data_IF_978850134551
#
_entry.id   IF_978850134551
#
_cell.length_a   1.000
_cell.length_b   1.000
_cell.length_c   1.000
_cell.angle_alpha   90.00
_cell.angle_beta   90.00
_cell.angle_gamma   90.00
#
_symmetry.space_group_name_H-M   'P 1'
#
loop_
_entity.id
_entity.type
_entity.pdbx_description
1 polymer ?
#
# COMPACT_ATOMS: atom_id res chain seq x y z
N UNK A 1 9.83 3.25 -2.79
CA UNK A 1 9.72 4.79 -3.34
C UNK A 1 9.87 5.20 -1.25
N UNK A 2 11.08 6.73 -1.67
CA UNK A 2 10.91 7.61 -1.09
C UNK A 2 9.99 8.59 -0.56
N UNK A 3 9.25 9.28 0.53
CA UNK A 3 9.10 10.64 0.48
C UNK A 3 9.77 11.50 1.31
N UNK A 4 10.24 12.03 1.39
CA UNK A 4 10.98 13.31 1.59
C UNK A 4 10.29 14.17 2.13
N UNK A 5 10.48 15.04 3.31
CA UNK A 5 9.25 16.17 3.81
C UNK A 5 10.76 17.21 4.44
N UNK A 6 10.52 18.52 3.40
CA UNK A 6 11.35 19.58 3.97
C UNK A 6 10.51 20.59 4.56
N UNK A 7 10.74 20.08 6.04
CA UNK A 7 10.04 21.60 6.67
C UNK A 7 10.69 22.43 7.11
N UNK A 8 10.04 24.18 6.93
CA UNK A 8 10.69 25.39 6.82
C UNK A 8 9.78 26.59 7.23
N UNK A 9 10.22 27.50 6.89
CA UNK A 9 9.20 28.94 7.03
C UNK A 9 9.12 29.84 5.82
N UNK A 10 8.29 30.69 5.26
CA UNK A 10 8.06 31.45 4.16
C UNK A 10 7.93 32.87 4.78
N UNK A 11 8.84 33.77 5.06
CA UNK A 11 9.48 35.13 5.28
C UNK A 11 9.24 35.56 3.84
N UNK A 12 9.14 35.58 2.65
CA UNK A 12 9.22 36.41 1.34
C UNK A 12 8.75 35.66 0.21
N UNK A 13 8.80 36.59 -0.66
CA UNK A 13 8.58 35.85 -2.14
C UNK A 13 9.62 36.29 -2.99
N UNK A 14 9.89 35.66 -3.29
CA UNK A 14 11.34 35.60 -4.67
C UNK A 14 10.74 36.91 -5.20
N UNK A 15 12.37 37.47 -5.50
CA UNK A 15 12.34 38.78 -6.64
C UNK A 15 12.61 38.04 -8.23
N UNK A 16 12.69 37.02 -8.24
CA UNK A 16 13.05 36.60 -9.92
C UNK A 16 11.20 35.69 -10.36
N UNK A 17 9.93 35.71 -9.14
CA UNK A 17 9.02 34.91 -9.48
C UNK A 17 8.03 35.49 -8.73
N UNK A 18 6.75 35.56 -8.65
CA UNK A 18 5.80 35.61 -7.67
C UNK A 18 5.89 33.67 -7.04
N UNK A 19 6.43 33.54 -5.99
CA UNK A 19 6.52 32.40 -5.92
C UNK A 19 6.91 32.40 -3.94
N UNK A 20 6.58 32.03 -2.79
CA UNK A 20 7.31 31.50 -1.97
C UNK A 20 8.34 31.22 -1.80
N UNK A 21 9.83 31.37 -1.06
CA UNK A 21 10.70 31.59 -0.59
C UNK A 21 11.06 30.31 0.79
N UNK A 22 11.02 29.27 0.42
CA UNK A 22 10.84 28.35 1.97
C UNK A 22 12.44 28.61 1.95
N UNK A 23 12.81 28.80 3.61
CA UNK A 23 14.07 29.15 4.14
C UNK A 23 13.79 26.83 4.95
N UNK A 24 14.69 26.03 4.36
CA UNK A 24 14.33 24.68 5.00
C UNK A 24 14.88 25.01 6.27
N UNK A 25 14.18 24.22 7.18
CA UNK A 25 14.61 24.23 8.87
C UNK A 25 15.02 22.67 9.19
N UNK A 26 14.34 22.00 8.61
CA UNK A 26 13.93 20.39 9.22
C UNK A 26 14.07 19.54 7.42
N UNK A 27 15.01 18.21 7.87
CA UNK A 27 14.17 17.50 6.62
C UNK A 27 13.84 16.15 7.25
N UNK A 28 12.61 15.34 7.15
CA UNK A 28 12.47 13.95 7.10
C UNK A 28 12.73 13.43 6.16
N UNK A 29 12.82 12.01 6.04
CA UNK A 29 12.74 11.01 4.94
C UNK A 29 11.53 9.46 5.39
N UNK A 30 10.97 9.18 5.00
CA UNK A 30 10.11 7.86 5.03
C UNK A 30 9.92 7.03 3.54
N UNK A 31 9.47 5.75 4.17
CA UNK A 31 9.05 4.97 3.33
C UNK A 31 7.91 4.99 2.88
N UNK A 32 7.59 5.05 1.50
CA UNK A 32 6.68 5.25 1.03
C UNK A 32 5.91 4.01 -0.17
N UNK A 33 4.81 3.75 -0.61
CA UNK A 33 4.13 2.25 -1.01
C UNK A 33 4.60 1.34 -0.59
N UNK A 34 4.96 0.30 -1.45
CA UNK A 34 5.28 -0.85 -0.45
C UNK A 34 6.48 -1.11 0.45
N UNK A 35 7.46 0.12 0.41
CA UNK A 35 8.29 -0.04 1.48
C UNK A 35 7.42 0.32 2.68
N UNK A 36 6.56 1.17 2.64
CA UNK A 36 5.45 1.16 4.13
C UNK A 36 4.74 -0.01 4.29
N UNK A 37 3.99 -0.65 3.26
CA UNK A 37 3.52 -1.56 3.37
C UNK A 37 4.43 -2.43 4.16
N UNK A 38 5.79 -2.77 3.80
CA UNK A 38 6.69 -3.52 4.80
C UNK A 38 7.47 -2.88 6.22
N UNK A 39 6.71 -2.14 6.55
CA UNK A 39 7.38 -1.25 7.41
C UNK A 39 6.19 -1.56 8.21
N UNK A 40 4.94 -1.77 8.05
CA UNK A 40 3.94 -1.68 8.87
C UNK A 40 3.49 -3.81 9.19
N UNK A 41 4.52 -4.34 7.93
CA UNK A 41 4.51 -5.85 8.43
C UNK A 41 5.43 -6.07 9.36
N UNK A 42 6.76 -5.68 9.38
CA UNK A 42 7.51 -5.38 10.23
C UNK A 42 7.22 -5.10 11.83
N UNK A 43 6.07 -4.27 11.84
CA UNK A 43 5.99 -3.59 12.47
C UNK A 43 4.59 -4.24 13.54
N UNK A 44 4.56 -5.32 12.58
CA UNK A 44 3.28 -6.24 13.32
C UNK A 44 3.83 -7.68 13.77
N UNK A 45 5.20 -7.48 13.50
CA UNK A 45 6.41 -8.87 13.76
C UNK A 45 6.45 -10.01 13.11
N UNK A 46 5.96 -9.65 11.53
CA UNK A 46 6.38 -10.44 10.96
C UNK A 46 7.50 -10.11 10.05
N UNK A 47 8.49 -11.47 9.39
CA UNK A 47 9.59 -11.00 8.64
C UNK A 47 8.71 -10.63 6.63
N UNK A 48 9.95 -10.06 6.79
CA UNK A 48 9.14 -9.46 5.58
C UNK A 48 10.28 -8.86 4.40
N UNK A 49 10.18 -9.64 3.09
CA UNK A 49 11.35 -8.94 1.49
C UNK A 49 10.48 -8.48 0.43
N UNK A 50 11.43 -7.10 0.79
CA UNK A 50 11.21 -6.28 -1.10
C UNK A 50 11.44 -6.76 -2.04
N UNK A 51 10.80 -6.88 -3.04
CA UNK A 51 11.07 -6.71 -4.59
C UNK A 51 10.76 -5.59 -5.16
N UNK A 52 11.44 -5.07 -5.31
CA UNK A 52 11.67 -3.48 -6.25
C UNK A 52 11.99 -3.02 -7.00
N UNK A 53 12.38 -1.84 -7.71
CA UNK A 53 13.10 -1.68 -8.48
C UNK A 53 13.37 -0.20 -7.73
N UNK A 54 14.85 0.09 -7.59
CA UNK A 54 15.95 1.55 -7.20
C UNK A 54 16.70 2.05 -7.99
N UNK A 55 17.03 2.78 -8.51
CA UNK A 55 18.26 3.54 -9.10
C UNK A 55 19.56 3.65 -8.82
N UNK A 56 20.49 3.46 -9.17
CA UNK A 56 21.57 3.61 -9.12
C UNK A 56 22.52 4.96 -8.37
N UNK A 57 21.34 5.38 -7.99
CA UNK A 57 21.52 6.96 -7.26
C UNK A 57 21.60 6.99 -5.98
N UNK A 58 21.97 8.44 -5.27
CA UNK A 58 22.24 8.17 -3.61
C UNK A 58 20.48 8.15 -2.76
N UNK A 59 19.62 8.53 -3.49
CA UNK A 59 17.91 7.80 -2.88
C UNK A 59 17.66 6.54 -2.49
N UNK A 60 18.44 5.93 -3.69
CA UNK A 60 18.23 3.67 -3.53
C UNK A 60 18.92 3.58 -2.85
N UNK A 61 19.74 3.86 -2.19
CA UNK A 61 21.08 3.56 -1.86
C UNK A 61 20.74 4.11 0.03
N UNK A 62 19.52 4.92 0.22
CA UNK A 62 19.01 5.93 1.42
C UNK A 62 18.06 4.74 1.26
N UNK A 63 17.26 4.45 0.68
CA UNK A 63 15.59 3.61 0.67
C UNK A 63 16.32 2.16 1.61
N UNK A 64 17.24 1.32 0.58
CA UNK A 64 18.04 0.07 1.14
C UNK A 64 18.26 0.54 2.54
N UNK A 65 19.08 1.58 2.65
CA UNK A 65 19.68 1.59 3.97
C UNK A 65 18.45 1.63 5.16
N UNK A 66 17.55 2.07 4.83
CA UNK A 66 16.43 2.77 5.81
C UNK A 66 15.61 1.31 5.52
N UNK A 67 15.31 0.50 4.78
CA UNK A 67 14.44 -0.87 4.70
C UNK A 67 15.50 -2.06 5.65
N UNK A 68 16.71 -1.70 5.22
CA UNK A 68 17.65 -3.06 6.16
C UNK A 68 17.57 -2.04 7.56
N UNK A 69 17.78 -1.17 7.83
CA UNK A 69 17.73 -0.78 9.50
C UNK A 69 16.65 -0.61 10.29
N UNK A 70 15.45 -1.10 9.68
CA UNK A 70 14.36 -1.52 10.32
C UNK A 70 14.39 -3.72 10.20
N UNK A 71 14.81 -4.20 9.16
CA UNK A 71 15.21 -5.47 9.15
C UNK A 71 14.43 -6.15 8.20
N UNK A 72 14.31 -4.78 7.01
CA UNK A 72 13.59 -5.54 5.23
C UNK A 72 14.65 -6.24 5.04
N UNK A 73 14.24 -7.37 4.36
CA UNK A 73 15.11 -7.78 3.82
C UNK A 73 14.74 -7.33 1.86
N UNK A 74 16.29 -6.68 1.80
CA UNK A 74 16.67 -5.99 0.47
C UNK A 74 17.45 -6.67 -0.84
N UNK A 75 17.36 -8.29 -0.84
CA UNK A 75 17.86 -9.26 -1.46
C UNK A 75 16.75 -8.93 -3.02
N UNK A 76 15.48 -8.46 -3.16
CA UNK A 76 14.98 -8.30 -3.99
C UNK A 76 14.57 -7.11 -5.07
N UNK A 77 15.76 -6.09 -4.01
CA UNK A 77 15.88 -5.00 -4.90
C UNK A 77 16.54 -5.05 -6.52
N UNK A 78 16.18 -4.92 -7.25
CA UNK A 78 16.71 -4.75 -8.59
C UNK A 78 17.31 -3.51 -9.22
N UNK A 79 18.65 -2.99 -9.52
CA UNK A 79 19.63 -1.61 -9.46
C UNK A 79 19.11 -1.13 -10.85
N UNK A 80 18.36 -0.15 -11.49
CA UNK A 80 18.73 0.24 -12.53
C UNK A 80 19.71 1.69 -13.08
N UNK A 81 20.40 1.31 -13.90
CA UNK A 81 21.30 2.47 -14.83
C UNK A 81 20.63 3.71 -14.69
N UNK A 82 19.61 3.41 -15.74
CA UNK A 82 18.80 4.40 -16.31
C UNK A 82 17.45 5.08 -16.11
N UNK A 83 17.16 4.60 -14.65
CA UNK A 83 15.77 5.35 -14.46
C UNK A 83 16.42 5.83 -12.63
N UNK A 84 15.62 6.49 -12.16
CA UNK A 84 15.60 7.25 -10.91
C UNK A 84 15.00 6.32 -9.90
N UNK A 85 15.45 6.56 -8.45
CA UNK A 85 14.79 6.28 -7.44
C UNK A 85 13.53 6.75 -7.22
N UNK A 86 12.48 6.43 -7.24
CA UNK A 86 11.15 7.52 -7.24
C UNK A 86 11.05 8.10 -5.81
N UNK A 87 10.63 9.20 -6.01
CA UNK A 87 11.12 10.12 -5.00
C UNK A 87 10.11 11.56 -4.78
N UNK A 88 9.40 11.21 -3.72
CA UNK A 88 8.29 12.51 -3.28
C UNK A 88 8.47 13.71 -2.48
N UNK A 89 9.31 14.74 -2.85
CA UNK A 89 9.60 15.23 -1.81
C UNK A 89 8.56 16.17 -1.64
N UNK A 90 7.75 16.90 -0.37
CA UNK A 90 6.96 17.57 -0.14
C UNK A 90 7.64 18.99 0.62
N UNK A 91 7.16 19.65 0.22
CA UNK A 91 7.37 21.09 1.05
C UNK A 91 6.70 22.05 1.80
N UNK A 92 6.79 22.02 3.32
CA UNK A 92 6.04 22.07 3.81
C UNK A 92 6.54 23.55 4.72
N UNK A 93 6.00 24.90 4.70
CA UNK A 93 5.58 26.20 5.60
C UNK A 93 4.89 25.73 6.70
N UNK A 94 5.52 25.86 7.66
CA UNK A 94 4.46 25.52 9.17
C UNK A 94 3.71 24.32 9.03
N UNK A 95 2.41 24.16 8.78
CA UNK A 95 1.79 23.52 8.79
C UNK A 95 1.45 23.06 7.22
N UNK A 96 1.21 24.21 6.35
CA UNK A 96 0.72 23.84 5.05
C UNK A 96 1.60 23.24 4.04
N UNK A 97 1.15 22.91 2.80
CA UNK A 97 2.15 22.06 1.74
C UNK A 97 1.75 22.98 0.79
N UNK A 98 3.24 23.23 0.72
CA UNK A 98 3.51 24.69 -0.17
C UNK A 98 3.92 24.03 -1.72
N UNK A 99 4.42 22.48 -2.19
CA UNK A 99 4.36 22.17 -2.89
C UNK A 99 4.42 20.83 -2.83
N UNK A 100 4.85 19.99 -3.52
CA UNK A 100 5.46 18.67 -4.22
C UNK A 100 5.79 18.75 -5.27
N UNK A 101 7.38 17.79 -5.27
CA UNK A 101 8.64 17.67 -6.09
C UNK A 101 8.51 16.19 -6.42
N UNK A 102 7.90 15.45 -7.37
CA UNK A 102 7.92 13.96 -8.08
C UNK A 102 9.53 14.09 -8.82
N UNK A 103 10.20 13.13 -8.16
CA UNK A 103 11.14 12.50 -9.22
C UNK A 103 11.27 10.75 -9.15
N UNK A 104 10.62 10.45 -10.64
CA UNK A 104 10.21 9.53 -11.07
C UNK A 104 10.09 9.31 -12.46
N UNK A 105 10.26 7.74 -12.64
CA UNK A 105 9.87 7.75 -13.95
C UNK A 105 8.90 6.31 -14.31
N UNK A 106 7.91 6.68 -15.06
CA UNK A 106 6.40 6.23 -15.59
C UNK A 106 6.36 5.15 -16.17
N UNK A 107 8.06 5.19 -16.96
CA UNK A 107 7.97 4.55 -18.35
C UNK A 107 7.71 2.83 -17.71
N UNK A 108 6.99 1.92 -18.86
CA UNK A 108 7.35 0.36 -18.58
C UNK A 108 8.75 -0.08 -18.20
N UNK A 109 9.03 -1.06 -17.67
CA UNK A 109 10.10 -1.85 -17.41
C UNK A 109 10.36 -2.83 -18.75
N UNK A 110 11.47 -2.60 -18.85
CA UNK A 110 12.08 -4.13 -20.41
C UNK A 110 11.77 -5.55 -19.61
N UNK A 111 11.92 -5.66 -20.81
CA UNK A 111 11.17 -7.40 -20.79
C UNK A 111 12.89 -8.16 -20.03
N UNK A 112 14.07 -8.00 -19.93
CA UNK A 112 15.15 -7.77 -18.94
C UNK A 112 15.11 -7.84 -17.49
N UNK A 113 14.68 -6.48 -17.57
CA UNK A 113 14.29 -6.05 -15.80
C UNK A 113 13.04 -7.06 -15.66
N UNK A 114 12.26 -7.03 -15.84
CA UNK A 114 10.89 -8.02 -16.17
C UNK A 114 11.36 -9.43 -15.47
N UNK A 115 12.34 -9.97 -16.26
CA UNK A 115 12.69 -11.06 -16.00
C UNK A 115 13.82 -11.03 -14.79
N UNK A 116 14.59 -10.60 -14.42
CA UNK A 116 15.55 -9.77 -12.59
C UNK A 116 14.21 -10.37 -11.89
N UNK A 117 12.89 -9.63 -11.74
CA UNK A 117 12.21 -9.29 -10.59
C UNK A 117 11.37 -10.77 -10.89
N UNK A 118 10.68 -11.62 -11.96
CA UNK A 118 10.73 -12.81 -11.76
C UNK A 118 11.20 -13.99 -11.27
N UNK A 119 12.63 -13.50 -11.48
CA UNK A 119 13.44 -14.52 -10.76
C UNK A 119 13.71 -14.55 -9.57
N UNK A 120 13.67 -12.67 -8.78
CA UNK A 120 13.46 -12.51 -7.24
C UNK A 120 12.33 -13.14 -6.72
N UNK A 121 11.12 -13.15 -7.34
CA UNK A 121 9.97 -13.54 -6.39
C UNK A 121 10.30 -15.16 -6.45
N UNK A 122 10.79 -15.80 -7.74
CA UNK A 122 10.62 -17.29 -7.74
C UNK A 122 11.50 -17.99 -7.09
N UNK A 123 12.57 -17.43 -6.53
CA UNK A 123 13.50 -17.35 -5.35
C UNK A 123 12.70 -17.05 -3.88
N UNK A 124 12.40 -15.87 -3.71
CA UNK A 124 11.50 -15.62 -2.70
C UNK A 124 10.41 -16.69 -2.00
N UNK A 125 9.77 -16.88 -3.23
CA UNK A 125 8.24 -17.27 -2.94
C UNK A 125 8.27 -18.44 -2.02
N UNK A 126 9.00 -19.45 -2.26
CA UNK A 126 9.08 -20.92 -1.28
C UNK A 126 8.93 -20.50 0.23
N UNK A 127 9.76 -19.60 0.05
CA UNK A 127 10.26 -19.40 1.84
C UNK A 127 9.08 -17.88 2.54
N UNK A 128 8.05 -17.53 1.93
CA UNK A 128 7.40 -16.79 2.18
C UNK A 128 5.50 -17.43 2.38
N UNK A 129 4.40 -16.69 3.46
CA UNK A 129 3.52 -17.17 3.65
C UNK A 129 2.51 -16.30 3.09
N UNK A 130 3.04 -15.04 2.50
CA UNK A 130 1.92 -14.42 1.91
C UNK A 130 2.87 -13.40 1.04
N UNK A 131 1.79 -12.71 0.02
CA UNK A 131 2.33 -11.65 -1.03
C UNK A 131 1.70 -10.93 -1.14
N UNK A 132 2.29 -9.62 -0.96
CA UNK A 132 1.72 -8.13 -0.84
C UNK A 132 1.88 -7.44 -2.17
N UNK A 133 0.78 -6.95 -3.24
CA UNK A 133 1.27 -6.54 -4.48
C UNK A 133 0.65 -4.79 -4.52
N UNK A 134 1.83 -4.45 -4.41
CA UNK A 134 1.99 -2.01 -4.43
C UNK A 134 1.74 -2.32 -5.65
N UNK A 135 1.00 -1.27 -6.58
CA UNK A 135 0.72 -1.11 -7.88
C UNK A 135 1.33 0.85 -7.47
N UNK A 136 1.29 1.20 -7.84
CA UNK A 136 1.90 2.83 -7.49
C UNK A 136 2.03 3.51 -9.32
N UNK A 137 1.50 2.44 -10.36
CA UNK A 137 1.83 2.76 -12.08
C UNK A 137 3.09 3.34 -11.62
N UNK A 138 4.16 3.23 -11.53
CA UNK A 138 5.51 3.38 -11.72
C UNK A 138 6.57 2.72 -12.64
N UNK A 139 5.48 1.78 -13.87
CA UNK A 139 6.12 1.01 -14.76
C UNK A 139 6.61 -0.66 -14.45
N UNK A 140 6.83 -0.56 -13.18
CA UNK A 140 7.52 -1.82 -12.85
C UNK A 140 6.34 -3.14 -12.94
N UNK A 141 5.27 -3.21 -11.97
CA UNK A 141 3.86 -4.26 -12.50
C UNK A 141 3.36 -4.10 -14.34
N UNK A 142 4.26 -4.62 -15.16
CA UNK A 142 4.41 -4.68 -15.97
C UNK A 142 3.19 -6.16 -16.26
N UNK A 143 2.27 -6.35 -17.68
CA UNK A 143 1.54 -7.66 -17.80
C UNK A 143 2.38 -9.20 -17.37
N UNK A 144 3.72 -9.29 -17.62
CA UNK A 144 4.26 -10.58 -17.49
C UNK A 144 4.68 -10.84 -16.52
N UNK A 145 5.33 -9.80 -14.96
CA UNK A 145 5.44 -9.48 -13.95
C UNK A 145 4.18 -10.16 -12.98
N UNK A 146 3.17 -9.04 -13.23
CA UNK A 146 1.76 -9.17 -12.49
C UNK A 146 1.31 -11.00 -12.98
N UNK A 147 1.76 -11.39 -13.93
CA UNK A 147 1.43 -12.83 -13.94
C UNK A 147 2.58 -14.17 -13.22
N UNK A 148 3.69 -13.79 -13.15
CA UNK A 148 4.54 -13.95 -12.85
C UNK A 148 4.20 -14.42 -11.02
N UNK A 149 3.70 -13.04 -10.55
CA UNK A 149 3.88 -12.96 -9.19
C UNK A 149 2.71 -13.61 -8.54
N UNK A 150 1.40 -13.47 -9.25
CA UNK A 150 0.24 -14.57 -9.07
C UNK A 150 0.33 -15.79 -8.71
N UNK A 151 1.14 -16.35 -10.39
CA UNK A 151 1.42 -17.75 -10.52
C UNK A 151 2.44 -18.05 -9.32
N UNK A 152 3.56 -17.22 -8.86
CA UNK A 152 4.12 -17.86 -7.56
C UNK A 152 2.90 -17.82 -6.23
N UNK A 153 1.93 -17.00 -6.19
CA UNK A 153 0.96 -17.10 -5.05
C UNK A 153 0.16 -18.54 -5.43
N UNK A 154 0.14 -19.00 -6.04
CA UNK A 154 -0.73 -20.15 -6.55
C UNK A 154 -0.07 -21.45 -6.50
N UNK A 155 0.72 -21.13 -7.20
CA UNK A 155 2.08 -22.57 -7.35
C UNK A 155 2.23 -23.52 -5.72
N UNK A 156 2.93 -21.86 -4.61
CA UNK A 156 2.82 -21.88 -3.56
C UNK A 156 1.82 -22.39 -2.19
N UNK A 157 0.79 -22.05 -3.10
CA UNK A 157 -0.74 -21.96 -2.11
C UNK A 157 -0.43 -21.00 -1.27
N UNK A 158 -0.01 -19.86 -1.30
CA UNK A 158 -0.03 -18.74 -0.70
C UNK A 158 -0.76 -17.43 -0.49
N UNK A 159 -1.57 -16.63 0.15
CA UNK A 159 -2.04 -15.30 -0.36
C UNK A 159 -1.71 -14.47 -1.05
N UNK A 160 -2.26 -13.72 -1.95
CA UNK A 160 -1.85 -12.84 -2.97
C UNK A 160 -3.07 -11.70 -2.44
N UNK A 161 -2.74 -10.66 -1.94
CA UNK A 161 -2.89 -8.89 -1.56
C UNK A 161 -2.85 -7.89 -2.64
N UNK A 162 -3.81 -7.75 -3.04
CA UNK A 162 -3.30 -6.43 -4.49
C UNK A 162 -4.07 -5.06 -3.85
N UNK A 163 -3.06 -4.20 -3.96
CA UNK A 163 -3.63 -2.54 -3.54
C UNK A 163 -3.32 -2.15 -4.78
N UNK A 164 -4.13 -2.15 -6.27
CA UNK A 164 -4.25 -1.94 -7.40
C UNK A 164 -4.50 -0.43 -7.61
N UNK A 165 -3.83 0.05 -9.02
CA UNK A 165 -3.76 1.42 -9.28
C UNK A 165 -4.38 1.05 -10.93
N UNK A 166 -4.96 2.35 -11.50
CA UNK A 166 -5.65 2.79 -12.66
C UNK A 166 -4.93 2.10 -13.82
N UNK A 167 -3.73 1.70 -14.40
CA UNK A 167 -3.28 1.41 -15.80
C UNK A 167 -3.83 0.28 -15.85
N UNK A 168 -3.66 -0.70 -15.13
CA UNK A 168 -3.62 -2.16 -14.97
C UNK A 168 -4.56 -3.11 -14.24
N UNK A 169 -5.87 -2.50 -13.87
CA UNK A 169 -6.45 -2.56 -12.90
C UNK A 169 -7.01 -4.08 -13.20
N UNK A 170 -7.76 -4.64 -14.29
CA UNK A 170 -8.21 -5.29 -14.70
C UNK A 170 -6.89 -6.79 -14.71
N UNK A 171 -5.34 -6.57 -14.63
CA UNK A 171 -4.23 -7.40 -15.14
C UNK A 171 -4.29 -8.79 -14.08
N UNK A 172 -4.97 -8.20 -12.78
CA UNK A 172 -4.67 -8.82 -11.22
C UNK A 172 -5.40 -10.14 -11.45
N UNK A 173 -5.91 -10.75 -12.06
CA UNK A 173 -7.12 -11.97 -11.84
C UNK A 173 -6.43 -13.01 -11.49
N UNK A 174 -7.44 -13.66 -10.28
CA UNK A 174 -6.39 -14.89 -9.49
C UNK A 174 -5.89 -14.27 -8.49
N UNK A 175 -6.10 -13.03 -7.96
CA UNK A 175 -5.67 -12.51 -6.67
C UNK A 175 -6.68 -12.88 -5.46
N UNK A 176 -6.02 -13.57 -4.64
CA UNK A 176 -7.00 -14.03 -2.83
C UNK A 176 -7.64 -12.51 -2.80
N UNK A 177 -6.73 -11.26 -2.52
CA UNK A 177 -7.55 -10.37 -2.11
C UNK A 177 -7.04 -8.97 -3.07
N UNK A 178 -8.21 -8.32 -3.57
CA UNK A 178 -7.84 -7.08 -4.31
C UNK A 178 -8.52 -6.16 -3.69
N UNK A 179 -7.86 -5.12 -3.02
CA UNK A 179 -8.21 -3.93 -2.36
C UNK A 179 -8.08 -2.44 -3.23
N UNK A 180 -9.09 -2.16 -3.80
CA UNK A 180 -9.75 -0.81 -4.30
C UNK A 180 -9.73 0.26 -3.17
N UNK A 181 -9.60 1.21 -3.44
CA UNK A 181 -10.54 2.48 -2.80
C UNK A 181 -11.82 2.64 -3.65
N UNK A 182 -12.40 3.49 -3.02
CA UNK A 182 -13.74 3.85 -4.04
C UNK A 182 -13.91 4.30 -5.46
N UNK A 183 -12.79 5.51 -5.06
CA UNK A 183 -11.90 6.03 -6.50
C UNK A 183 -11.60 5.00 -7.39
N UNK A 184 -10.66 4.60 -7.48
CA UNK A 184 -9.57 3.62 -8.06
C UNK A 184 -11.31 2.57 -9.03
N UNK A 185 -11.96 1.64 -7.72
CA UNK A 185 -13.27 1.66 -8.55
C UNK A 185 -14.14 1.68 -9.56
N UNK A 186 -14.49 3.06 -8.77
CA UNK A 186 -15.48 3.95 -9.61
C UNK A 186 -15.07 3.90 -11.16
N UNK A 187 -13.44 4.80 -11.13
CA UNK A 187 -12.62 5.35 -12.72
C UNK A 187 -12.57 3.82 -12.98
N UNK A 188 -12.45 2.94 -12.41
CA UNK A 188 -11.95 1.70 -13.24
C UNK A 188 -13.48 0.81 -14.11
N UNK A 189 -14.33 0.95 -13.50
CA UNK A 189 -15.66 0.41 -14.07
C UNK A 189 -16.43 1.26 -14.70
N UNK A 190 -16.39 3.01 -14.90
CA UNK A 190 -17.16 4.11 -15.27
C UNK A 190 -18.55 3.79 -14.74
N UNK A 191 -19.08 3.62 -13.63
CA UNK A 191 -20.31 3.56 -13.31
C UNK A 191 -20.06 4.01 -11.32
N UNK A 192 -21.54 4.53 -11.10
CA UNK A 192 -21.87 4.26 -9.91
C UNK A 192 -20.88 3.16 -8.71
N UNK A 193 -20.69 3.37 -7.80
CA UNK A 193 -20.55 2.35 -6.81
C UNK A 193 -21.77 2.01 -6.22
N UNK A 194 -21.86 0.17 -6.12
CA UNK A 194 -23.41 0.16 -4.87
C UNK A 194 -22.67 -0.82 -3.39
N UNK A 195 -21.71 -0.27 -2.81
CA UNK A 195 -21.10 -1.29 -1.71
C UNK A 195 -22.24 -1.98 -0.90
N UNK A 196 -23.22 -1.09 -0.72
CA UNK A 196 -24.04 -2.04 0.32
C UNK A 196 -25.75 -2.93 -0.87
N UNK A 197 -24.98 -3.30 -2.11
CA UNK A 197 -25.56 -4.92 -2.67
C UNK A 197 -24.86 -5.76 -2.79
N UNK A 198 -24.95 -6.42 -2.09
CA UNK A 198 -24.19 -7.87 -2.20
C UNK A 198 -23.83 -8.46 -3.68
N UNK A 199 -25.49 -8.57 -4.26
CA UNK A 199 -25.18 -9.16 -5.98
C UNK A 199 -24.54 -8.35 -6.50
N UNK A 200 -24.45 -7.02 -6.81
CA UNK A 200 -23.48 -6.20 -7.56
C UNK A 200 -21.74 -6.83 -6.76
N UNK A 201 -21.49 -6.72 -5.26
CA UNK A 201 -20.15 -6.37 -5.04
C UNK A 201 -19.91 -8.16 -5.53
N UNK A 202 -20.48 -8.77 -5.34
CA UNK A 202 -20.31 -9.94 -6.28
C UNK A 202 -19.85 -10.39 -7.94
N UNK A 203 -20.77 -9.67 -8.64
CA UNK A 203 -20.54 -9.66 -9.82
C UNK A 203 -19.13 -8.60 -10.24
N UNK A 204 -18.84 -7.83 -9.68
CA UNK A 204 -17.63 -6.58 -9.12
C UNK A 204 -16.68 -7.62 -9.66
N UNK A 205 -16.65 -8.48 -8.50
CA UNK A 205 -15.69 -9.42 -7.95
C UNK A 205 -15.19 -10.92 -8.78
N UNK A 206 -16.31 -11.08 -9.47
CA UNK A 206 -15.98 -12.04 -10.90
C UNK A 206 -15.83 -11.43 -11.92
N UNK A 207 -16.03 -9.92 -12.35
CA UNK A 207 -15.47 -9.18 -13.63
C UNK A 207 -13.86 -8.93 -12.96
N UNK A 208 -13.46 -8.73 -11.66
CA UNK A 208 -12.36 -8.75 -11.87
C UNK A 208 -11.14 -10.06 -11.27
N UNK A 209 -12.31 -11.39 -11.52
CA UNK A 209 -11.41 -12.28 -10.75
C UNK A 209 -10.55 -12.88 -9.72
N UNK A 210 -10.79 -12.21 -8.86
CA UNK A 210 -10.24 -12.08 -7.56
C UNK A 210 -11.25 -13.48 -7.05
N UNK A 211 -10.45 -13.77 -5.67
CA UNK A 211 -11.44 -14.28 -4.55
C UNK A 211 -12.15 -13.33 -3.70
N UNK A 212 -11.77 -12.37 -3.14
CA UNK A 212 -12.18 -11.72 -2.42
C UNK A 212 -11.66 -10.48 -2.99
N UNK A 213 -13.05 -9.61 -3.29
CA UNK A 213 -13.05 -8.14 -3.41
C UNK A 213 -13.08 -7.32 -1.70
N UNK A 214 -12.43 -6.43 -1.72
CA UNK A 214 -11.83 -5.53 -0.06
C UNK A 214 -12.27 -4.43 -0.54
N UNK A 215 -12.95 -3.61 -0.74
CA UNK A 215 -13.19 -1.96 -0.73
C UNK A 215 -13.30 -0.89 -0.14
N UNK A 216 -12.29 -0.15 0.06
CA UNK A 216 -11.93 0.70 1.19
C UNK A 216 -12.97 2.17 0.44
N UNK A 217 -14.11 2.09 1.78
CA UNK A 217 -14.75 3.43 1.52
C UNK A 217 -14.21 4.85 2.56
N UNK A 218 -13.21 4.99 2.71
CA UNK A 218 -13.23 6.02 3.69
C UNK A 218 -13.36 5.77 4.66
N UNK A 219 -14.01 7.22 5.82
CA UNK A 219 -14.83 7.29 6.46
C UNK A 219 -15.87 6.30 6.40
N UNK A 220 -16.56 6.04 5.20
CA UNK A 220 -17.69 4.93 5.78
C UNK A 220 -17.14 3.41 5.76
N UNK A 221 -15.54 3.20 5.99
CA UNK A 221 -15.26 1.90 6.01
C UNK A 221 -14.57 0.64 5.21
N UNK A 222 -15.15 -0.34 5.27
CA UNK A 222 -15.00 -1.38 4.28
C UNK A 222 -16.13 -1.84 3.87
N UNK A 223 -16.67 -2.74 2.17
CA UNK A 223 -17.07 -3.48 2.37
C UNK A 223 -16.50 -5.25 1.66
N UNK A 224 -16.71 -5.99 2.23
CA UNK A 224 -15.68 -7.05 1.54
C UNK A 224 -16.97 -8.07 1.10
N UNK A 225 -16.58 -8.57 0.00
CA UNK A 225 -17.31 -9.90 -0.90
C UNK A 225 -16.15 -11.09 -1.25
N UNK A 226 -16.60 -12.08 -0.65
CA UNK A 226 -15.68 -13.44 -0.74
C UNK A 226 -16.56 -14.45 -2.16
N UNK A 227 -15.78 -14.90 -2.59
CA UNK A 227 -16.23 -16.49 -3.74
C UNK A 227 -16.92 -17.33 -2.55
N UNK A 228 -17.12 -17.05 -1.71
CA UNK A 228 -17.73 -18.25 -1.08
C UNK A 228 -19.14 -17.51 -0.69
N UNK A 229 -19.40 -16.58 -1.23
CA UNK A 229 -20.37 -15.72 -1.03
C UNK A 229 -20.81 -15.03 0.01
N UNK A 230 -19.74 -14.83 1.33
CA UNK A 230 -19.79 -14.35 2.39
C UNK A 230 -19.58 -12.74 1.85
N UNK A 231 -20.43 -11.57 2.33
CA UNK A 231 -20.79 -10.57 2.24
C UNK A 231 -20.42 -9.58 4.07
N UNK A 232 -20.26 -8.73 3.88
CA UNK A 232 -19.61 -8.15 5.14
C UNK A 232 -19.63 -6.52 5.30
N UNK A 233 -20.42 -5.98 5.75
CA UNK A 233 -19.79 -3.82 5.77
C UNK A 233 -19.26 -4.41 6.98
N UNK A 234 -18.16 -3.54 7.43
CA UNK A 234 -16.63 -3.16 8.09
C UNK A 234 -16.86 -1.80 8.63
N UNK A 235 -18.09 -1.19 8.73
CA UNK A 235 -18.19 0.63 9.76
C UNK A 235 -16.58 0.98 10.01
N UNK A 236 -16.32 2.35 9.81
CA UNK A 236 -15.01 2.94 10.30
C UNK A 236 -15.04 2.51 11.69
N UNK A 237 -13.89 2.78 12.72
CA UNK A 237 -14.18 2.69 13.94
C UNK A 237 -13.42 4.24 14.32
N UNK A 238 -12.53 4.45 13.76
CA UNK A 238 -12.07 5.94 13.76
C UNK A 238 -12.28 7.14 14.28
N UNK A 239 -11.80 7.60 15.34
CA UNK A 239 -12.58 8.47 16.02
C UNK A 239 -12.25 10.16 15.60
N UNK A 240 -11.14 10.04 15.55
CA UNK A 240 -10.11 11.32 14.93
C UNK A 240 -9.13 11.18 13.67
N UNK A 241 -9.10 12.00 12.83
CA UNK A 241 -8.86 11.81 11.82
C UNK A 241 -7.65 12.99 11.83
N UNK A 242 -5.94 13.01 11.74
CA UNK A 242 -4.56 13.29 11.62
C UNK A 242 -4.76 13.37 10.18
N UNK A 243 -4.30 12.39 9.69
CA UNK A 243 -3.98 12.33 8.35
C UNK A 243 -4.21 10.74 7.84
N UNK A 244 -4.66 10.77 6.60
CA UNK A 244 -5.08 9.41 5.80
C UNK A 244 -3.94 8.60 4.95
N UNK A 245 -2.79 9.54 5.25
CA UNK A 245 -1.72 9.33 4.16
C UNK A 245 -1.28 7.43 4.62
N UNK A 246 -0.81 6.71 3.93
CA UNK A 246 -0.55 5.36 4.64
C UNK A 246 -1.93 4.56 5.09
N UNK A 247 -2.88 4.82 5.44
CA UNK A 247 -4.23 4.18 5.72
C UNK A 247 -4.37 2.70 4.60
N UNK A 248 -4.23 3.00 3.46
CA UNK A 248 -4.81 1.92 2.35
C UNK A 248 -3.33 0.93 2.62
N UNK A 249 -2.25 1.63 2.76
CA UNK A 249 -0.86 0.81 2.92
C UNK A 249 -0.83 -0.29 4.02
N UNK A 250 -1.33 0.31 5.44
CA UNK A 250 -1.40 -0.17 6.59
C UNK A 250 -2.63 -1.11 6.14
N UNK A 251 -3.72 -1.24 5.54
CA UNK A 251 -4.65 -2.08 5.22
C UNK A 251 -4.51 -3.70 4.58
N UNK A 252 -3.31 -3.12 3.39
CA UNK A 252 -2.51 -3.87 2.83
C UNK A 252 -1.71 -5.03 4.01
N UNK A 253 -0.85 -4.25 4.36
CA UNK A 253 -0.20 -4.93 5.43
C UNK A 253 -0.78 -5.67 6.67
N UNK A 254 -1.89 -5.53 6.73
CA UNK A 254 -2.43 -6.60 8.26
C UNK A 254 -3.44 -7.67 7.31
N UNK A 255 -3.86 -7.12 6.06
CA UNK A 255 -4.84 -8.20 5.41
C UNK A 255 -3.59 -9.40 5.07
N UNK A 256 -2.16 -8.84 4.42
CA UNK A 256 -1.22 -10.09 4.45
C UNK A 256 -0.49 -10.57 5.40
N UNK A 257 -0.95 -10.24 6.72
CA UNK A 257 0.01 -11.09 8.16
C UNK A 257 -1.09 -11.61 8.31
N UNK A 258 -2.10 -11.18 8.05
CA UNK A 258 -3.04 -12.28 8.97
C UNK A 258 -3.86 -13.39 8.34
N UNK A 259 -3.65 -13.23 7.05
CA UNK A 259 -4.10 -14.33 5.97
C UNK A 259 -2.83 -15.18 5.83
N UNK A 260 -1.67 -14.81 6.24
CA UNK A 260 -0.48 -15.75 6.56
C UNK A 260 -0.10 -16.16 7.60
N UNK A 261 -1.32 -15.79 8.68
CA UNK A 261 -1.74 -16.46 10.13
C UNK A 261 -3.18 -16.94 9.97
N UNK A 262 -3.17 -17.90 8.68
CA UNK A 262 -4.33 -18.59 8.91
C UNK A 262 -5.92 -17.58 8.79
N UNK A 263 -5.76 -16.62 9.11
CA UNK A 263 -7.27 -15.85 9.06
C UNK A 263 -8.07 -15.92 7.80
N UNK A 264 -9.17 -15.86 8.39
CA UNK A 264 -10.47 -15.57 7.36
C UNK A 264 -9.93 -13.97 6.34
N UNK A 265 -10.74 -13.90 5.12
CA UNK A 265 -10.60 -12.66 4.81
C UNK A 265 -11.48 -11.64 5.77
N UNK A 266 -12.12 -12.31 6.22
CA UNK A 266 -13.50 -11.38 6.97
C UNK A 266 -12.94 -11.07 8.55
N UNK A 267 -11.57 -12.05 9.05
CA UNK A 267 -10.98 -11.38 10.24
C UNK A 267 -9.58 -10.72 10.12
N UNK A 268 -9.63 -10.73 8.66
CA UNK A 268 -8.22 -9.97 8.06
C UNK A 268 -8.88 -8.47 7.95
N UNK A 269 -10.15 -8.48 7.28
CA UNK A 269 -10.71 -7.10 7.14
C UNK A 269 -10.97 -5.97 8.26
N UNK A 270 -11.33 -7.05 9.26
CA UNK A 270 -11.92 -6.09 10.78
C UNK A 270 -10.68 -5.87 11.44
N UNK A 271 -9.87 -6.51 11.37
CA UNK A 271 -8.11 -6.40 12.10
C UNK A 271 -7.65 -5.67 11.06
N UNK A 272 -8.00 -5.43 9.59
CA UNK A 272 -7.13 -4.12 9.18
C UNK A 272 -8.13 -3.01 9.19
N UNK A 273 -9.15 -3.12 9.35
CA UNK A 273 -9.91 -1.82 9.59
C UNK A 273 -9.83 -0.83 11.02
N UNK A 274 -9.48 -1.85 12.05
CA UNK A 274 -8.81 -1.20 12.83
C UNK A 274 -7.85 -1.27 12.99
N UNK A 275 -6.69 -1.48 12.54
CA UNK A 275 -5.34 -0.99 12.12
C UNK A 275 -5.24 0.54 11.55
N UNK A 276 -6.34 0.76 10.19
CA UNK A 276 -6.60 1.94 9.51
C UNK A 276 -6.73 3.08 10.65
N UNK A 277 -7.71 2.44 11.26
CA UNK A 277 -8.22 3.26 12.64
C UNK A 277 -7.50 4.36 13.30
N UNK A 278 -6.28 3.41 13.77
CA UNK A 278 -5.07 3.65 14.69
C UNK A 278 -3.96 4.11 13.95
N UNK A 279 -4.14 4.22 12.56
CA UNK A 279 -2.85 4.49 11.81
C UNK A 279 -3.36 6.39 11.35
N UNK A 280 -4.82 6.55 10.97
CA UNK A 280 -5.32 7.34 10.78
C UNK A 280 -5.31 8.83 11.83
N UNK A 281 -5.28 8.83 12.67
CA UNK A 281 -4.83 9.05 14.60
C UNK A 281 -3.24 9.33 14.70
N UNK A 282 -2.63 8.90 13.70
CA UNK A 282 -1.05 9.50 14.23
C UNK A 282 -0.84 10.54 12.77
N UNK A 283 0.40 11.21 13.28
CA UNK A 283 1.09 11.93 12.32
C UNK A 283 1.51 11.87 10.88
N UNK A 284 1.11 11.68 9.99
CA UNK A 284 1.68 11.73 8.99
C UNK A 284 1.46 10.00 8.70
N UNK A 285 2.71 9.46 7.64
CA UNK A 285 3.06 7.73 7.69
C UNK A 285 3.78 7.20 8.82
N UNK A 286 2.58 6.41 9.50
CA UNK A 286 2.77 5.60 10.78
C UNK A 286 2.90 4.14 10.39
N UNK A 287 3.54 3.89 11.08
CA UNK A 287 2.97 2.17 11.58
C UNK A 287 2.56 1.71 12.65
N UNK A 288 1.46 0.66 12.66
CA UNK A 288 0.56 0.23 13.55
C UNK A 288 1.17 -1.16 14.44
N UNK A 289 1.06 -1.29 15.42
CA UNK A 289 1.71 -2.58 16.20
C UNK A 289 0.62 -3.16 16.55
N UNK A 290 0.64 -4.32 16.85
CA UNK A 290 -0.65 -5.58 17.81
C UNK A 290 -0.93 -5.26 18.48
N UNK A 291 -0.18 -4.62 19.68
CA UNK A 291 -0.76 -4.01 21.12
C UNK A 291 -1.94 -2.93 20.40
N UNK A 292 -1.52 -1.86 19.86
CA UNK A 292 -2.34 -0.75 19.17
C UNK A 292 -3.62 -1.40 18.75
N UNK A 293 -3.73 -2.17 17.92
CA UNK A 293 -4.43 -3.40 17.44
C UNK A 293 -5.90 -3.68 18.36
N UNK A 294 -5.06 -4.52 19.29
CA UNK A 294 -5.96 -4.75 20.17
C UNK A 294 -6.76 -4.47 21.19
N UNK A 295 -5.75 -3.08 21.76
CA UNK A 295 -6.73 -1.69 22.46
C UNK A 295 -7.54 -1.86 21.87
N UNK A 296 -7.78 -1.33 20.16
CA UNK A 296 -8.77 -0.89 19.70
C UNK A 296 -10.03 -1.58 19.55
N UNK A 297 -9.18 -2.95 19.17
CA UNK A 297 -10.45 -4.35 19.46
C UNK A 297 -11.29 -3.91 20.72
N UNK A 298 -10.69 -3.83 21.48
CA UNK A 298 -11.13 -3.97 22.95
C UNK A 298 -12.23 -3.14 22.89
N UNK A 299 -12.11 -1.40 22.74
CA UNK A 299 -12.84 -0.82 22.23
C UNK A 299 -14.28 -0.81 21.47
N UNK A 300 -13.78 -1.60 20.86
CA UNK A 300 -15.03 -2.11 19.96
C UNK A 300 -15.87 -3.17 20.48
N UNK A 301 -15.22 -4.33 20.81
CA UNK A 301 -16.14 -4.94 21.53
C UNK A 301 -17.04 -4.78 22.48
N UNK A 302 -16.34 -3.73 23.54
CA UNK A 302 -17.28 -3.06 24.98
C UNK A 302 -18.33 -1.86 24.14
N UNK A 303 -18.07 -2.12 22.52
CA UNK A 303 -19.46 -0.94 22.69
C UNK A 303 -20.73 -1.71 22.04
N UNK A 304 -20.19 -2.86 21.18
CA UNK A 304 -21.49 -3.78 20.86
C UNK A 304 -22.76 -4.11 22.18
N UNK A 305 -23.86 -3.51 21.79
CA UNK A 305 -24.73 -3.50 22.43
C UNK A 305 -25.08 -5.13 22.56
N UNK A 306 -25.35 -5.96 23.74
CA UNK A 306 -25.58 -6.99 23.63
C UNK A 306 -26.92 -7.59 23.21
#
# INVERSE_FOLDING_TARGET
MLDRYLTGSVDRISPEAPVPVVRVEAERWALGGAGNVAANVVALGAACDVVGGVGRDPEGQVLRERLQGIGIGVAGLVEFDDRPTTMKTRIMARHQHVTRIDHEDSSDISPVQSDEFATAIRRLGPSVDAIAIEDYNKGILVPALIRATLSAGKEHAIPTVVDPKRLRFFEFSGATVFKPNSRELEDALGEPLQPDDSGWMDAVRVRLGCHTLLLTLGEAGMALQSMEKEYMRVPTVAREVYDVSGAGDTVTAVMAVALAADATPIEAAVLANLAAAVEVGKAGVATVSPEEILRQLKVFVEKEPS
#
